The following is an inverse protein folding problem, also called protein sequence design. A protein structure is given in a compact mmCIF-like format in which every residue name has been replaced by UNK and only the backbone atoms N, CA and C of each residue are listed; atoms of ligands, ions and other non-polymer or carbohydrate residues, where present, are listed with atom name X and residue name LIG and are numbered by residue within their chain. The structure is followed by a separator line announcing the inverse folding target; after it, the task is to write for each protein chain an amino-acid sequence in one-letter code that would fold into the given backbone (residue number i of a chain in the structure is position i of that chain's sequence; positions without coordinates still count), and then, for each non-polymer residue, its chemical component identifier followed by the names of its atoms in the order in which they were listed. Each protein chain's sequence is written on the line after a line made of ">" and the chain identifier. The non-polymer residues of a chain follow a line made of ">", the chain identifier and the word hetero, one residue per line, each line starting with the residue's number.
data_IF_048454737110
#
_entry.id   IF_048454737110
#
_cell.length_a   1.000
_cell.length_b   1.000
_cell.length_c   1.000
_cell.angle_alpha   90.00
_cell.angle_beta   90.00
_cell.angle_gamma   90.00
#
_symmetry.space_group_name_H-M   'P 1'
#
loop_
_entity.id
_entity.type
_entity.pdbx_description
1 polymer ?
#
# COMPACT_ATOMS: atom_id res chain seq x y z
N UNK A 1 21.13 10.26 10.18
CA UNK A 1 20.57 9.33 9.62
C UNK A 1 18.60 9.04 10.11
N UNK A 2 18.07 8.90 9.24
CA UNK A 2 16.60 8.28 9.74
C UNK A 2 16.51 7.41 10.35
N UNK A 3 15.83 6.85 11.04
CA UNK A 3 15.26 5.84 11.30
C UNK A 3 14.73 4.69 10.02
N UNK A 4 15.44 3.28 10.07
CA UNK A 4 14.90 2.57 8.85
C UNK A 4 13.66 1.25 9.57
N UNK A 5 13.07 1.44 8.39
CA UNK A 5 11.84 0.05 8.77
C UNK A 5 12.07 -1.00 7.80
N UNK A 6 11.43 -1.61 8.51
CA UNK A 6 11.18 -3.21 7.34
C UNK A 6 9.44 -3.39 7.28
N UNK A 7 9.10 -3.43 5.60
CA UNK A 7 7.51 -3.53 5.35
C UNK A 7 7.39 -5.01 4.55
N UNK A 8 6.15 -5.17 4.32
CA UNK A 8 6.04 -6.58 3.45
C UNK A 8 5.75 -5.63 1.88
N UNK A 9 6.11 -6.41 0.95
CA UNK A 9 5.56 -6.04 -0.61
C UNK A 9 4.68 -7.25 -0.85
N UNK A 10 3.64 -7.50 -1.84
CA UNK A 10 3.20 -8.45 -2.25
C UNK A 10 3.63 -8.50 -3.91
N UNK A 11 4.37 -9.19 -4.17
CA UNK A 11 5.02 -9.24 -5.75
C UNK A 11 4.39 -10.42 -6.86
N UNK A 12 3.54 -10.47 -7.71
CA UNK A 12 3.58 -11.47 -8.72
C UNK A 12 4.61 -12.52 -9.27
N UNK A 13 4.63 -13.34 -8.44
CA UNK A 13 5.06 -14.84 -8.74
C UNK A 13 6.65 -14.12 -10.45
N UNK A 14 5.91 -13.96 -11.63
CA UNK A 14 6.54 -13.72 -12.59
C UNK A 14 7.59 -12.29 -12.81
N UNK A 15 7.48 -11.35 -12.00
CA UNK A 15 8.04 -10.06 -11.71
C UNK A 15 9.03 -10.29 -10.46
N UNK A 16 9.13 -11.37 -9.88
CA UNK A 16 9.98 -11.12 -8.69
C UNK A 16 11.90 -10.85 -9.01
N UNK A 17 11.84 -11.59 -10.18
CA UNK A 17 13.75 -11.55 -10.60
C UNK A 17 13.48 -9.99 -11.26
N UNK A 18 12.80 -9.08 -11.75
CA UNK A 18 12.25 -7.66 -11.90
C UNK A 18 12.59 -7.31 -11.07
N UNK A 19 11.42 -7.15 -10.15
CA UNK A 19 11.98 -6.22 -9.00
C UNK A 19 13.53 -6.45 -7.95
N UNK A 20 13.30 -7.66 -7.52
CA UNK A 20 15.25 -7.86 -7.19
C UNK A 20 16.18 -7.31 -8.29
N UNK A 21 16.11 -7.00 -9.41
CA UNK A 21 17.21 -6.82 -10.26
C UNK A 21 16.78 -4.91 -10.55
N UNK A 22 15.84 -4.15 -10.44
CA UNK A 22 15.45 -3.10 -10.91
C UNK A 22 15.03 -2.66 -9.46
N UNK A 23 14.53 -3.11 -8.47
CA UNK A 23 13.57 -2.13 -7.67
C UNK A 23 12.32 -1.96 -7.97
N UNK A 24 11.60 -1.49 -6.73
CA UNK A 24 10.07 -1.29 -6.79
C UNK A 24 9.77 0.42 -7.24
N UNK A 25 9.32 0.42 -8.67
CA UNK A 25 9.22 2.13 -9.07
C UNK A 25 7.73 2.66 -8.13
N UNK A 26 7.90 3.58 -8.00
CA UNK A 26 6.42 3.97 -7.09
C UNK A 26 5.80 4.94 -8.26
N UNK A 27 4.97 3.95 -9.10
CA UNK A 27 4.16 4.51 -10.17
C UNK A 27 2.92 3.84 -9.48
N UNK A 28 2.19 4.74 -9.50
CA UNK A 28 0.20 4.32 -9.28
C UNK A 28 0.10 4.18 -10.24
N UNK A 29 0.26 2.64 -10.74
CA UNK A 29 -1.12 2.18 -11.35
C UNK A 29 -1.73 2.18 -11.00
N UNK A 30 -2.49 2.27 -9.67
CA UNK A 30 -3.70 2.88 -8.82
C UNK A 30 -3.90 4.38 -8.24
N UNK A 31 -3.32 5.19 -8.87
CA UNK A 31 -4.41 6.40 -8.79
C UNK A 31 -4.77 7.25 -9.18
N UNK A 32 -6.41 6.84 -8.93
CA UNK A 32 -7.43 7.37 -9.68
C UNK A 32 -8.60 7.84 -8.04
N UNK A 33 -7.99 8.42 -7.37
CA UNK A 33 -8.18 9.50 -6.49
C UNK A 33 -7.61 10.68 -6.26
N UNK A 34 -6.43 11.21 -6.81
CA UNK A 34 -6.65 12.41 -7.00
C UNK A 34 -5.93 13.06 -6.21
N UNK A 35 -5.25 12.21 -4.96
CA UNK A 35 -4.23 12.64 -3.50
C UNK A 35 -2.81 12.56 -3.95
N UNK A 36 -2.77 13.93 -3.44
CA UNK A 36 -0.91 13.89 -3.46
C UNK A 36 -0.67 13.25 -2.82
N UNK A 37 -1.06 12.38 -1.37
CA UNK A 37 -0.27 11.13 -0.80
C UNK A 37 -0.02 10.11 -1.07
N UNK A 38 -1.15 9.64 -2.26
CA UNK A 38 -0.92 8.41 -3.09
C UNK A 38 -0.50 8.56 -3.97
N UNK A 39 0.21 9.70 -4.66
CA UNK A 39 1.33 10.01 -5.66
C UNK A 39 2.61 9.48 -5.61
N UNK A 40 3.40 8.81 -6.62
CA UNK A 40 4.82 8.72 -6.23
C UNK A 40 4.52 7.44 -5.23
N UNK A 41 4.42 6.81 -4.88
CA UNK A 41 4.87 5.91 -3.65
C UNK A 41 4.03 4.00 -4.31
N UNK A 42 5.18 3.56 -3.62
CA UNK A 42 5.04 2.18 -3.44
C UNK A 42 4.07 2.25 -2.06
N UNK A 43 3.39 0.80 -2.60
CA UNK A 43 2.23 0.55 -1.26
C UNK A 43 3.03 -0.62 -0.85
N UNK A 44 3.19 -0.81 0.48
CA UNK A 44 3.86 -1.98 0.87
C UNK A 44 2.95 -1.79 2.41
N UNK A 45 2.92 -2.98 3.34
CA UNK A 45 2.09 -3.47 4.60
C UNK A 45 3.00 -3.42 5.66
N UNK A 46 2.77 -3.58 6.78
CA UNK A 46 3.29 -3.74 8.15
C UNK A 46 3.82 -5.06 8.70
N UNK A 47 2.36 -5.91 8.13
CA UNK A 47 2.91 -7.08 8.17
C UNK A 47 1.91 -8.23 6.93
N UNK A 48 2.18 -9.32 7.01
CA UNK A 48 1.93 -10.43 5.69
C UNK A 48 0.06 -10.05 5.66
N UNK A 49 -0.45 -10.19 7.41
CA UNK A 49 -1.84 -10.55 7.58
C UNK A 49 -2.94 -9.40 7.45
N UNK A 50 -1.48 -8.22 7.12
CA UNK A 50 -2.57 -6.60 6.77
C UNK A 50 -2.56 -6.78 5.06
N UNK A 51 -2.24 -7.75 4.47
CA UNK A 51 -2.47 -7.44 3.21
C UNK A 51 -3.68 -7.84 2.86
N UNK A 52 -4.68 -7.48 3.06
CA UNK A 52 -6.78 -8.51 2.98
C UNK A 52 -6.67 -8.63 1.44
N UNK A 53 -5.55 -7.76 0.48
CA UNK A 53 -5.85 -7.86 -1.09
C UNK A 53 -5.54 -9.46 -1.17
N UNK A 54 -3.79 -9.67 -1.09
CA UNK A 54 -3.22 -11.24 -0.92
C UNK A 54 -3.51 -11.83 -0.65
N UNK A 55 -4.01 -11.94 1.11
CA UNK A 55 -3.88 -13.01 2.43
C UNK A 55 -4.97 -13.44 2.24
N UNK A 56 -5.81 -13.27 1.40
CA UNK A 56 -7.50 -14.11 1.45
C UNK A 56 -7.48 -15.25 0.52
N UNK A 57 -6.23 -15.28 -0.04
CA UNK A 57 -6.30 -16.75 -0.65
C UNK A 57 -6.63 -16.52 -2.35
N UNK A 58 -7.09 -15.42 -2.56
CA UNK A 58 -7.45 -15.00 -3.79
C UNK A 58 -6.59 -14.66 -4.88
N UNK A 59 -5.04 -14.84 -4.13
CA UNK A 59 -3.54 -14.71 -4.89
C UNK A 59 -3.00 -15.42 -5.13
N UNK A 60 -3.16 -17.09 -5.23
CA UNK A 60 -2.04 -17.82 -4.70
C UNK A 60 -0.42 -17.66 -5.78
N UNK A 61 -0.56 -16.56 -6.83
CA UNK A 61 0.17 -16.14 -8.23
C UNK A 61 1.22 -15.11 -7.27
N UNK A 62 1.05 -14.45 -5.63
CA UNK A 62 1.52 -13.61 -5.26
C UNK A 62 2.75 -14.41 -4.28
N UNK A 63 3.85 -13.64 -4.22
CA UNK A 63 4.89 -14.23 -3.11
C UNK A 63 4.86 -12.91 -2.42
N UNK A 64 5.93 -12.64 -1.26
CA UNK A 64 6.13 -11.37 -0.52
C UNK A 64 7.41 -11.14 -0.31
N UNK A 65 7.95 -10.13 -0.37
CA UNK A 65 9.23 -8.82 -0.29
C UNK A 65 8.96 -8.23 1.21
N UNK A 66 10.39 -8.41 1.56
CA UNK A 66 10.53 -7.79 2.93
C UNK A 66 11.33 -6.83 2.09
N UNK A 67 10.77 -5.25 2.32
CA UNK A 67 11.75 -4.08 1.64
C UNK A 67 12.04 -3.17 2.82
N UNK A 68 13.61 -2.60 3.15
CA UNK A 68 13.94 -1.76 3.85
C UNK A 68 13.37 -0.14 3.60
N UNK A 69 13.55 0.47 4.49
CA UNK A 69 12.69 2.21 3.94
C UNK A 69 13.36 2.72 5.08
N UNK A 70 13.00 4.13 4.74
CA UNK A 70 13.25 5.41 5.56
C UNK A 70 11.91 5.52 6.46
N UNK A 71 11.97 5.65 7.48
CA UNK A 71 10.31 5.49 8.38
C UNK A 71 9.56 7.35 7.88
N UNK A 72 10.43 8.17 7.56
CA UNK A 72 10.12 9.23 7.44
C UNK A 72 9.45 9.63 5.83
N UNK A 73 9.64 8.30 4.97
CA UNK A 73 9.24 8.20 3.93
C UNK A 73 7.64 7.51 3.75
N UNK A 74 7.19 6.93 5.31
CA UNK A 74 6.23 6.18 5.36
C UNK A 74 4.82 7.23 5.96
N UNK A 75 3.95 6.54 5.47
CA UNK A 75 2.31 7.38 6.22
C UNK A 75 1.40 5.91 6.10
N UNK A 76 0.99 5.46 7.23
CA UNK A 76 -0.48 4.86 7.48
C UNK A 76 -1.53 5.01 7.20
N UNK A 77 -2.42 4.17 6.68
CA UNK A 77 -3.64 4.95 6.14
C UNK A 77 -4.85 3.61 6.09
N UNK A 78 -5.76 3.79 6.48
CA UNK A 78 -6.87 2.76 5.97
C UNK A 78 -7.42 2.98 5.25
N UNK A 79 -7.20 1.13 3.90
CA UNK A 79 -7.19 0.84 2.76
C UNK A 79 -8.69 1.07 2.71
N UNK A 80 -9.66 0.52 3.98
CA UNK A 80 -10.89 0.56 3.31
C UNK A 80 -11.20 1.99 2.68
N UNK A 81 -11.22 3.37 3.42
CA UNK A 81 -11.43 4.26 2.77
C UNK A 81 -11.24 4.55 1.84
N UNK A 82 -10.04 4.05 1.34
CA UNK A 82 -9.90 4.62 -0.68
C UNK A 82 -10.32 3.41 -1.05
N UNK A 83 -10.69 1.81 -0.94
CA UNK A 83 -11.73 1.04 -1.45
C UNK A 83 -13.09 1.32 -1.76
N UNK A 84 -13.50 1.91 -0.26
CA UNK A 84 -14.99 2.08 -1.01
C UNK A 84 -15.18 3.81 -1.78
N UNK A 85 -14.45 4.55 -1.35
CA UNK A 85 -13.86 5.80 -2.50
C UNK A 85 -14.27 5.39 -4.05
N UNK A 86 -13.43 4.17 -4.10
CA UNK A 86 -13.13 4.18 -5.27
C UNK A 86 -14.19 2.69 -6.03
N UNK A 87 -14.92 2.14 -5.04
CA UNK A 87 -16.48 1.35 -5.36
C UNK A 87 -17.36 2.76 -5.91
N UNK A 88 -17.56 3.66 -5.14
CA UNK A 88 -18.41 4.65 -5.69
C UNK A 88 -17.92 5.29 -6.82
N UNK A 89 -16.55 5.87 -6.93
CA UNK A 89 -16.43 6.48 -8.05
C UNK A 89 -16.20 5.46 -9.63
N UNK A 90 -16.09 4.10 -9.60
CA UNK A 90 -16.33 3.26 -10.48
C UNK A 90 -17.83 2.79 -10.48
N UNK A 91 -19.25 2.70 -9.41
CA UNK A 91 -20.11 2.30 -9.58
C UNK A 91 -19.96 0.84 -9.70
N UNK A 92 -19.08 -0.06 -8.94
CA UNK A 92 -18.47 -1.10 -8.79
C UNK A 92 -19.33 -2.27 -7.55
N UNK A 93 -18.77 -3.27 -6.66
CA UNK A 93 -18.91 -3.75 -5.85
C UNK A 93 -20.54 -3.57 -4.97
N UNK A 94 -21.15 -3.38 -6.21
CA UNK A 94 -22.69 -3.43 -5.60
C UNK A 94 -22.95 -1.83 -5.18
N UNK A 95 -22.21 -0.57 -5.20
CA UNK A 95 -22.62 0.60 -4.88
C UNK A 95 -22.92 1.34 -6.36
N UNK A 96 -23.57 2.28 -6.28
CA UNK A 96 -23.89 3.05 -6.68
C UNK A 96 -23.25 4.08 -7.65
N UNK A 97 -22.41 4.57 -8.75
CA UNK A 97 -21.45 5.60 -9.12
C UNK A 97 -22.08 6.90 -8.41
N UNK A 98 -21.17 7.64 -7.73
CA UNK A 98 -21.34 8.80 -6.83
C UNK A 98 -20.24 9.36 -6.45
N UNK A 99 -19.67 10.34 -7.31
CA UNK A 99 -18.23 11.20 -7.00
C UNK A 99 -18.48 12.10 -5.82
N UNK A 100 -19.82 12.64 -5.19
CA UNK A 100 -19.63 13.24 -3.88
C UNK A 100 -19.45 12.47 -2.62
N UNK A 101 -19.90 11.15 -3.13
CA UNK A 101 -19.38 10.02 -1.74
C UNK A 101 -17.91 9.82 -1.79
N UNK A 102 -17.49 9.11 -3.35
CA UNK A 102 -16.38 8.75 -3.68
C UNK A 102 -14.71 10.40 -2.71
N UNK A 103 -15.03 11.62 -3.13
CA UNK A 103 -14.25 12.08 -2.66
C UNK A 103 -14.66 12.53 -1.57
N UNK A 104 -15.60 12.27 -0.57
CA UNK A 104 -15.67 13.02 1.03
C UNK A 104 -15.36 11.30 1.33
N UNK A 105 -15.00 10.25 0.96
CA UNK A 105 -14.21 9.01 1.42
C UNK A 105 -12.54 9.44 1.23
N UNK A 106 -12.67 9.81 0.62
CA UNK A 106 -11.20 10.25 -0.15
C UNK A 106 -10.37 11.10 0.60
N UNK A 107 -11.47 11.97 1.16
CA UNK A 107 -11.30 12.98 2.17
C UNK A 107 -10.67 12.56 3.64
N UNK A 108 -11.65 11.63 3.96
CA UNK A 108 -11.11 11.11 5.31
C UNK A 108 -10.08 10.06 5.06
N UNK A 109 -9.83 9.68 4.32
CA UNK A 109 -8.69 8.66 3.74
C UNK A 109 -7.37 9.87 3.82
N UNK A 110 -7.52 10.57 3.40
CA UNK A 110 -6.39 11.89 3.27
C UNK A 110 -6.33 12.34 4.65
N UNK A 111 -7.50 12.68 5.53
CA UNK A 111 -7.06 13.69 6.52
C UNK A 111 -7.16 12.84 7.83
N UNK A 112 -6.94 11.25 7.68
CA UNK A 112 -6.67 10.15 9.01
C UNK A 112 -5.95 9.36 9.16
N UNK A 113 -5.05 9.44 7.97
CA UNK A 113 -3.61 9.09 7.83
C UNK A 113 -2.39 9.53 8.53
N UNK A 114 -1.22 9.22 8.80
CA UNK A 114 -0.95 9.41 10.05
C UNK A 114 0.54 9.03 9.44
N UNK A 115 1.91 10.09 10.12
CA UNK A 115 3.04 9.41 9.70
C UNK A 115 3.33 8.33 10.74
N UNK A 116 4.19 7.26 9.94
CA UNK A 116 4.71 5.34 10.24
C UNK A 116 4.78 6.24 12.38
N UNK A 117 5.76 7.03 12.57
CA UNK A 117 5.88 7.00 14.51
C UNK A 117 4.73 6.98 14.74
N UNK A 118 3.64 7.37 14.21
CA UNK A 118 2.76 7.97 15.38
C UNK A 118 1.28 6.92 14.93
N UNK A 119 2.21 5.67 14.10
CA UNK A 119 1.03 4.54 14.36
C UNK A 119 1.17 3.81 15.25
N UNK A 120 0.21 3.64 16.12
CA UNK A 120 -0.31 2.62 16.72
C UNK A 120 -1.44 1.22 16.19
N UNK A 121 -0.65 0.65 16.84
CA UNK A 121 -1.42 -0.99 16.18
C UNK A 121 -2.76 -1.33 16.64
N UNK A 122 -3.46 -1.23 15.79
CA UNK A 122 -4.75 -1.70 15.64
C UNK A 122 -5.75 -0.44 15.76
N UNK A 123 -5.09 0.85 15.31
CA UNK A 123 -5.73 2.40 14.70
C UNK A 123 -6.68 2.06 13.21
N UNK A 124 -6.08 0.85 12.45
CA UNK A 124 -6.65 0.75 11.19
C UNK A 124 -6.79 -0.80 11.13
N UNK A 125 -8.21 -1.56 10.69
CA UNK A 125 -8.44 -2.53 10.65
C UNK A 125 -7.81 -2.77 9.23
N UNK A 126 -7.26 -2.03 7.93
CA UNK A 126 -6.49 -2.68 7.11
C UNK A 126 -5.72 -1.28 6.86
N UNK A 127 -4.21 -1.65 7.38
CA UNK A 127 -3.36 -0.58 7.59
C UNK A 127 -2.23 -0.88 6.11
N UNK A 128 -2.72 -0.13 5.32
CA UNK A 128 -1.87 0.26 4.19
C UNK A 128 -0.55 1.50 4.46
N UNK A 129 0.76 0.61 4.43
CA UNK A 129 1.89 1.83 4.11
C UNK A 129 2.51 2.63 2.79
N UNK A 130 2.18 3.53 3.26
CA UNK A 130 2.16 4.62 1.68
C UNK A 130 3.83 4.98 1.79
N UNK A 131 4.66 4.28 1.04
CA UNK A 131 6.15 4.78 0.96
C UNK A 131 6.28 5.69 -0.28
N UNK A 132 6.92 6.74 0.43
CA UNK A 132 7.17 7.82 -1.18
C UNK A 132 8.43 7.37 -1.79
N UNK A 133 8.61 7.73 -3.13
CA UNK A 133 9.65 6.84 -3.85
C UNK A 133 9.87 5.70 -4.10
N UNK A 134 10.90 5.78 -5.12
CA UNK A 134 11.65 4.19 -5.52
C UNK A 134 12.21 3.85 -4.62
N UNK A 135 12.09 2.13 -4.41
CA UNK A 135 12.86 1.31 -3.56
C UNK A 135 13.95 1.06 -4.43
N UNK A 136 15.10 0.71 -3.71
CA UNK A 136 16.25 0.46 -4.63
C UNK A 136 16.57 -1.07 -4.63
N UNK A 137 16.97 -1.86 -5.26
CA UNK A 137 16.76 -2.83 -5.47
C UNK A 137 17.65 -3.80 -4.17
N UNK A 138 18.60 -3.19 -3.67
CA UNK A 138 19.33 -3.41 -2.64
C UNK A 138 18.45 -3.41 -1.03
N UNK A 139 17.59 -2.82 -1.41
CA UNK A 139 16.55 -2.96 -0.23
C UNK A 139 15.83 -3.51 0.17
N UNK A 140 15.48 -4.86 -1.14
CA UNK A 140 14.66 -5.68 -1.53
C UNK A 140 15.30 -7.28 -0.80
N UNK A 141 14.52 -8.00 -0.46
CA UNK A 141 14.49 -9.26 0.06
C UNK A 141 13.52 -10.29 -0.40
N UNK A 142 13.41 -11.15 -1.10
CA UNK A 142 12.58 -12.51 -0.81
C UNK A 142 12.21 -12.67 0.35
N UNK A 143 11.48 -13.08 0.85
CA UNK A 143 11.05 -13.77 2.02
C UNK A 143 10.43 -15.33 1.58
N UNK A 144 11.79 -16.19 1.88
CA UNK A 144 11.47 -17.67 1.34
C UNK A 144 10.38 -18.07 2.59
N UNK A 145 9.58 -19.01 1.82
CA UNK A 145 8.55 -19.39 2.77
C UNK A 145 9.29 -20.45 3.65
N UNK A 146 8.81 -20.84 4.57
CA UNK A 146 9.54 -21.37 5.63
C UNK A 146 9.58 -23.21 5.09
#
# INVERSE_FOLDING_TARGET
>A
MGRKVKLIHSVHKSKVAEVLKKGLKAISEYDDLGLEMRRGVVHCWLRKEDDKLSSSGQRSDYVYVEVTVDEDRCRVAEMEFASIAMMYRQGSGGKPKNEKAARLLAEVYQVTSVPLSDYIEGMFWTPEVLVKGDIAPDCIKLISDP
#
